data_IF_261217535400
#
_entry.id   IF_261217535400
#
_cell.length_a   1.000
_cell.length_b   1.000
_cell.length_c   1.000
_cell.angle_alpha   90.00
_cell.angle_beta   90.00
_cell.angle_gamma   90.00
#
_symmetry.space_group_name_H-M   'P 1'
#
loop_
_entity.id
_entity.type
_entity.pdbx_description
1 polymer ?
#
# COMPACT_ATOMS: atom_id res chain seq x y z
N UNK A 1 10.52 0.44 -7.47
CA UNK A 1 9.48 0.48 -6.49
C UNK A 1 8.29 0.14 -6.16
N UNK A 2 7.73 0.02 -5.11
CA UNK A 2 6.12 -0.16 -4.65
C UNK A 2 5.22 1.37 -4.18
N UNK A 3 4.10 0.97 -4.40
CA UNK A 3 3.17 1.93 -3.29
C UNK A 3 2.18 0.52 -2.38
N UNK A 4 1.80 1.31 -1.73
CA UNK A 4 0.76 0.72 -0.90
C UNK A 4 -0.08 1.87 -0.42
N UNK A 5 -1.50 1.18 -0.12
CA UNK A 5 -2.74 2.47 0.50
C UNK A 5 -2.97 1.45 1.88
N UNK A 6 -3.01 2.81 2.82
CA UNK A 6 -3.73 2.39 3.46
C UNK A 6 -5.05 3.37 3.52
N UNK A 7 -6.10 2.72 3.50
CA UNK A 7 -7.25 3.23 2.88
C UNK A 7 -7.80 3.09 4.56
N UNK A 8 -8.49 4.54 5.02
CA UNK A 8 -9.03 4.73 6.33
C UNK A 8 -10.67 5.25 6.05
N UNK A 9 -11.07 4.52 6.43
CA UNK A 9 -12.85 5.31 6.45
C UNK A 9 -13.15 5.66 7.74
N UNK A 10 -14.29 6.61 7.52
CA UNK A 10 -14.69 7.33 8.59
C UNK A 10 -14.93 7.32 10.37
N UNK A 11 -14.92 5.54 10.23
CA UNK A 11 -15.11 4.79 12.09
C UNK A 11 -13.71 4.79 12.26
N UNK A 12 -12.82 5.32 11.85
CA UNK A 12 -11.11 4.78 11.67
C UNK A 12 -10.52 4.01 11.45
N UNK A 13 -11.39 2.98 10.91
CA UNK A 13 -11.18 1.75 10.44
C UNK A 13 -10.03 1.06 9.02
N UNK A 14 -8.81 1.05 9.45
CA UNK A 14 -7.88 0.28 7.75
C UNK A 14 -8.86 -0.67 6.97
N UNK A 15 -8.59 -0.92 5.56
CA UNK A 15 -8.57 -1.70 4.95
C UNK A 15 -7.36 -2.90 4.45
N UNK A 16 -7.40 -4.32 5.43
CA UNK A 16 -6.70 -5.30 5.00
C UNK A 16 -7.31 -5.87 4.38
N UNK A 17 -6.19 -6.45 3.07
CA UNK A 17 -6.44 -8.11 2.32
C UNK A 17 -6.05 -9.12 2.80
N UNK A 18 -6.34 -10.28 2.48
CA UNK A 18 -5.57 -11.81 2.69
C UNK A 18 -5.23 -12.02 1.68
N UNK A 19 -3.92 -12.10 1.70
CA UNK A 19 -2.89 -12.73 0.18
C UNK A 19 -2.60 -13.93 0.64
N UNK A 20 -2.45 -15.04 -0.03
CA UNK A 20 -1.18 -15.53 0.10
C UNK A 20 0.03 -15.26 -0.99
N UNK A 21 0.85 -15.69 -0.02
CA UNK A 21 2.59 -15.15 -0.37
C UNK A 21 3.33 -16.59 -0.12
N UNK A 22 3.44 -17.57 -1.69
CA UNK A 22 3.95 -19.06 -1.68
C UNK A 22 5.18 -18.33 -1.07
N UNK A 23 6.64 -17.72 -1.23
CA UNK A 23 7.43 -18.07 -0.62
C UNK A 23 7.51 -18.21 1.11
N UNK A 24 6.48 -17.86 1.66
CA UNK A 24 6.30 -17.81 2.96
C UNK A 24 5.54 -19.06 3.17
N UNK A 25 4.67 -19.71 2.23
CA UNK A 25 3.45 -20.57 2.22
C UNK A 25 2.51 -20.13 3.54
N UNK A 26 2.30 -18.82 3.38
CA UNK A 26 1.43 -18.31 4.33
C UNK A 26 0.63 -17.35 3.65
N UNK A 27 -0.88 -17.03 4.20
CA UNK A 27 -1.47 -15.95 4.19
C UNK A 27 -1.05 -15.06 5.12
N UNK A 28 -1.00 -13.54 4.41
CA UNK A 28 -0.94 -12.61 5.23
C UNK A 28 -1.91 -11.61 4.95
N UNK A 29 -1.75 -10.28 6.14
CA UNK A 29 -2.99 -9.32 5.95
C UNK A 29 -2.01 -8.17 5.40
N UNK A 30 -2.44 -7.67 4.35
CA UNK A 30 -1.66 -6.85 3.42
C UNK A 30 -2.54 -5.46 2.86
N UNK A 31 -1.93 -4.03 3.00
CA UNK A 31 -3.03 -3.12 2.38
C UNK A 31 -2.91 -3.48 0.85
N UNK A 32 -4.02 -2.50 -0.25
CA UNK A 32 -3.73 -2.35 -1.06
C UNK A 32 -2.21 -1.90 -1.88
N UNK A 33 -1.14 -2.99 -2.66
CA UNK A 33 -0.34 -2.41 -2.80
C UNK A 33 0.16 -2.70 -4.58
N UNK A 34 1.11 -2.50 -5.14
CA UNK A 34 1.15 -2.74 -6.34
C UNK A 34 3.19 -1.80 -7.35
N UNK A 35 3.22 -2.45 -8.01
CA UNK A 35 4.58 -1.79 -8.55
C UNK A 35 4.60 -0.99 -9.59
N UNK A 36 5.53 -0.13 -9.36
CA UNK A 36 5.32 1.32 -10.16
C UNK A 36 6.01 0.95 -11.74
N UNK A 37 5.39 0.13 -12.45
CA UNK A 37 5.57 -0.37 -13.64
C UNK A 37 4.92 0.28 -14.60
N UNK A 38 4.36 1.19 -14.97
CA UNK A 38 3.86 1.72 -15.63
C UNK A 38 4.70 3.51 -16.09
N UNK A 39 5.46 3.70 -17.04
CA UNK A 39 6.48 4.61 -17.18
C UNK A 39 5.39 6.28 -17.64
N UNK A 40 6.03 7.12 -16.62
CA UNK A 40 5.10 8.21 -16.18
C UNK A 40 4.10 8.46 -15.95
N UNK A 41 3.51 7.56 -14.89
CA UNK A 41 2.22 7.30 -14.00
C UNK A 41 2.74 7.68 -12.67
N UNK A 42 1.93 8.62 -12.22
CA UNK A 42 2.46 9.37 -10.51
C UNK A 42 2.61 8.25 -9.80
N UNK A 43 3.23 8.61 -8.82
CA UNK A 43 3.20 6.79 -7.50
C UNK A 43 1.87 7.11 -7.18
N UNK A 44 1.25 8.74 -7.11
CA UNK A 44 -0.12 8.32 -6.38
C UNK A 44 -1.22 7.50 -7.48
N UNK A 45 -1.27 7.94 -8.09
CA UNK A 45 -2.16 7.78 -9.55
C UNK A 45 -1.88 5.99 -9.10
N UNK A 46 -0.88 5.51 -9.22
CA UNK A 46 -0.52 4.20 -8.93
C UNK A 46 -1.69 3.67 -7.84
N UNK A 47 -0.96 3.95 -6.93
CA UNK A 47 -1.65 3.57 -5.64
C UNK A 47 -3.13 4.20 -5.82
N UNK A 48 -3.78 4.72 -6.47
CA UNK A 48 -5.17 5.12 -6.48
C UNK A 48 -5.78 3.81 -7.33
N UNK A 49 -5.10 3.11 -8.56
CA UNK A 49 -5.09 2.27 -9.35
C UNK A 49 -5.68 1.01 -8.45
N UNK A 50 -4.55 1.03 -7.75
CA UNK A 50 -4.39 -0.48 -7.15
C UNK A 50 -5.52 -0.76 -6.29
N UNK A 51 -5.95 0.46 -5.27
CA UNK A 51 -6.67 0.63 -4.00
C UNK A 51 -8.35 0.22 -5.10
N UNK A 52 -8.00 0.57 -6.46
CA UNK A 52 -9.53 -0.08 -7.38
C UNK A 52 -9.80 -1.21 -7.74
N UNK A 53 -8.21 -1.50 -8.15
CA UNK A 53 -8.04 -2.84 -8.54
C UNK A 53 -8.37 -4.00 -7.29
N UNK A 54 -7.69 -4.38 -6.40
CA UNK A 54 -7.77 -5.09 -5.23
C UNK A 54 -8.75 -4.88 -4.29
N UNK A 55 -9.46 -3.85 -4.06
CA UNK A 55 -10.17 -2.95 -2.61
C UNK A 55 -11.62 -2.92 -3.30
N UNK A 56 -11.89 -2.68 -4.85
CA UNK A 56 -13.01 -1.59 -5.23
C UNK A 56 -13.16 -0.72 -4.44
N UNK A 57 -12.54 -0.24 -3.89
CA UNK A 57 -12.62 1.48 -3.11
C UNK A 57 -12.11 2.52 -4.34
N UNK A 58 -12.53 3.70 -3.93
CA UNK A 58 -12.22 5.17 -4.21
C UNK A 58 -11.91 6.12 -3.52
N UNK A 59 -11.02 7.02 -3.58
CA UNK A 59 -10.88 7.96 -2.30
C UNK A 59 -10.34 9.54 -2.88
N UNK A 60 -11.31 10.23 -2.17
CA UNK A 60 -11.09 11.94 -2.52
C UNK A 60 -9.86 12.91 -2.18
N UNK A 61 -9.66 12.27 -0.99
CA UNK A 61 -8.39 12.96 -0.15
C UNK A 61 -6.94 12.13 -0.10
N UNK A 62 -5.89 12.41 -0.23
CA UNK A 62 -4.56 11.43 0.04
C UNK A 62 -3.30 12.06 0.31
N UNK A 63 -2.52 11.75 0.63
CA UNK A 63 -1.59 11.85 1.47
C UNK A 63 -0.34 11.41 1.55
N UNK A 64 0.79 11.67 1.54
CA UNK A 64 2.09 10.74 1.96
C UNK A 64 2.18 10.12 3.22
N UNK A 65 1.66 8.75 3.85
CA UNK A 65 1.92 8.56 4.95
C UNK A 65 2.98 8.50 5.42
N UNK A 66 4.14 7.62 5.01
CA UNK A 66 5.79 7.05 4.89
C UNK A 66 6.29 6.51 3.83
N UNK A 67 7.53 6.37 3.89
CA UNK A 67 8.45 5.71 2.58
C UNK A 67 9.76 4.96 3.67
N UNK A 68 9.73 3.46 3.28
CA UNK A 68 10.86 2.81 3.89
C UNK A 68 10.87 2.24 2.93
N UNK A 69 12.50 1.10 2.91
CA UNK A 69 12.93 -0.23 2.45
C UNK A 69 12.50 -1.00 3.02
N UNK A 70 11.84 -1.98 2.03
CA UNK A 70 11.31 -3.35 2.75
C UNK A 70 12.19 -4.58 3.03
N UNK A 71 13.63 -4.68 2.65
CA UNK A 71 14.42 -5.36 3.38
C UNK A 71 15.83 -5.09 2.05
N UNK A 72 16.51 -3.94 2.79
CA UNK A 72 17.70 -3.24 2.44
C UNK A 72 19.03 -3.87 1.90
N UNK A 73 18.94 -5.13 3.34
CA UNK A 73 19.86 -6.43 3.28
C UNK A 73 20.67 -6.87 1.71
N UNK A 74 18.78 -6.95 1.00
CA UNK A 74 19.12 -8.17 0.00
C UNK A 74 18.20 -7.16 -1.02
N UNK A 75 17.43 -6.44 -0.88
CA UNK A 75 16.65 -5.61 -1.95
C UNK A 75 16.66 -4.30 -2.04
N UNK A 76 16.73 -3.35 -3.50
CA UNK A 76 16.54 -2.53 -3.29
C UNK A 76 15.17 -1.78 -3.41
N UNK A 77 14.09 -2.55 -3.32
CA UNK A 77 12.82 -2.04 -3.26
C UNK A 77 12.53 -1.04 -1.81
N UNK A 78 12.31 0.12 -2.65
CA UNK A 78 11.53 1.34 -1.51
C UNK A 78 10.39 1.32 -1.91
N UNK A 79 9.07 1.48 -0.67
CA UNK A 79 7.90 1.43 -1.02
C UNK A 79 7.45 2.94 -0.41
N UNK A 80 6.51 3.61 -0.93
CA UNK A 80 5.76 4.35 -0.47
C UNK A 80 4.38 4.20 -0.04
N UNK A 81 4.08 4.37 1.38
CA UNK A 81 3.06 4.45 1.52
C UNK A 81 1.92 5.63 1.43
N UNK A 82 0.79 5.56 1.12
CA UNK A 82 -0.25 6.55 0.72
C UNK A 82 -1.98 6.37 2.11
N UNK A 83 -1.55 7.52 2.80
CA UNK A 83 -3.42 7.39 3.33
C UNK A 83 -4.07 8.12 2.57
N UNK A 84 -4.89 7.07 2.05
CA UNK A 84 -6.40 7.44 1.74
C UNK A 84 -7.76 7.51 2.56
N UNK A 85 -8.32 8.94 2.41
CA UNK A 85 -9.15 9.39 3.19
C UNK A 85 -10.72 9.40 1.96
N UNK A 86 -11.79 9.88 2.92
CA UNK A 86 -13.32 10.10 2.33
C UNK A 86 -13.27 8.81 1.48
N UNK A 87 -13.00 7.52 1.48
CA UNK A 87 -13.27 6.47 0.97
C UNK A 87 -14.52 5.90 0.90
N UNK A 88 -14.83 5.62 -0.43
CA UNK A 88 -16.28 5.23 -0.62
C UNK A 88 -15.87 3.61 -2.12
N UNK A 89 -17.15 2.87 -1.41
CA UNK A 89 -16.96 1.70 -2.55
C UNK A 89 -17.28 2.57 -3.85
N UNK A 90 -16.23 1.98 -4.76
CA UNK A 90 -16.29 2.18 -6.80
C UNK A 90 -17.54 1.71 -7.01
N UNK A 91 -17.81 2.74 -7.98
CA UNK A 91 -19.22 2.33 -8.72
C UNK A 91 -18.69 1.13 -10.14
N UNK A 92 -19.23 -0.24 -9.37
CA UNK A 92 -18.69 -1.32 -10.25
C UNK A 92 -18.27 -2.18 -9.75
N UNK A 93 -17.75 -1.87 -8.50
CA UNK A 93 -17.08 -3.13 -7.78
C UNK A 93 -15.26 -2.87 -8.47
N UNK A 94 -15.03 -4.19 -7.80
CA UNK A 94 -13.08 -4.20 -8.12
C UNK A 94 -13.31 -4.20 -9.74
N UNK A 95 -11.95 -3.56 -10.46
CA UNK A 95 -11.67 -3.72 -11.15
C UNK A 95 -11.04 -5.10 -11.82
N UNK A 96 -11.87 -6.34 -13.22
CA UNK A 96 -10.65 -6.88 -13.46
C UNK A 96 -9.82 -7.36 -13.76
N UNK A 97 -9.30 -6.89 -13.66
CA UNK A 97 -7.31 -7.30 -14.24
C UNK A 97 -7.34 -8.37 -15.15
N UNK A 98 -7.90 -9.22 -14.41
CA UNK A 98 -7.51 -10.99 -15.52
C UNK A 98 -6.00 -11.58 -14.77
N UNK A 99 -5.89 -10.87 -13.49
CA UNK A 99 -4.92 -11.62 -12.92
C UNK A 99 -5.37 -12.45 -11.78
N UNK A 100 -5.05 -14.36 -11.82
CA UNK A 100 -5.35 -14.83 -11.28
C UNK A 100 -5.44 -14.94 -9.84
N UNK A 101 -4.41 -13.92 -9.06
CA UNK A 101 -4.14 -13.87 -8.18
C UNK A 101 -5.33 -12.53 -7.28
N UNK A 102 -5.54 -11.98 -7.90
CA UNK A 102 -6.72 -11.17 -7.50
C UNK A 102 -8.19 -11.62 -7.31
N UNK A 103 -8.50 -12.67 -7.62
CA UNK A 103 -9.88 -13.24 -8.04
C UNK A 103 -10.45 -13.10 -6.79
N UNK A 104 -9.82 -13.55 -5.73
CA UNK A 104 -10.28 -14.25 -4.55
C UNK A 104 -9.41 -13.61 -3.34
N UNK A 105 -9.17 -12.35 -3.28
CA UNK A 105 -8.35 -11.41 -2.06
C UNK A 105 -9.90 -11.04 -1.33
N UNK A 106 -10.24 -11.85 0.01
CA UNK A 106 -10.77 -11.11 0.82
C UNK A 106 -10.61 -9.85 1.36
N UNK A 107 -11.47 -8.97 1.67
CA UNK A 107 -10.63 -7.71 2.36
C UNK A 107 -11.59 -7.36 3.61
N UNK A 108 -10.92 -6.86 4.55
CA UNK A 108 -11.67 -6.32 5.87
C UNK A 108 -11.48 -5.01 6.25
N UNK A 109 -12.53 -4.30 6.76
CA UNK A 109 -12.33 -2.78 7.58
C UNK A 109 -11.91 -3.24 9.32
N UNK A 110 -10.80 -3.02 9.60
CA UNK A 110 -10.08 -3.15 11.01
C UNK A 110 -10.08 -1.93 11.51
N UNK A 111 -10.27 -2.10 12.69
CA UNK A 111 -10.46 -0.35 13.76
C UNK A 111 -8.36 -0.22 13.86
N UNK A 112 -8.08 1.06 13.86
CA UNK A 112 -6.55 0.93 13.84
C UNK A 112 -6.35 0.21 14.86
N UNK A 113 -6.56 0.61 16.03
CA UNK A 113 -6.17 0.34 17.79
C UNK A 113 -6.16 -1.31 17.68
N UNK A 114 -7.74 -2.15 16.97
CA UNK A 114 -7.07 -3.74 16.95
C UNK A 114 -5.90 -3.81 15.75
N UNK A 115 -6.11 -3.26 14.59
CA UNK A 115 -4.84 -3.60 13.88
C UNK A 115 -3.82 -3.39 14.60
N UNK A 116 -2.55 -2.00 15.14
CA UNK A 116 -1.88 -2.41 16.03
C UNK A 116 -2.03 -3.66 17.00
N UNK A 117 -3.07 -3.72 17.50
CA UNK A 117 -2.95 -5.32 18.45
C UNK A 117 -2.32 -6.21 18.27
N UNK A 118 -2.75 -6.42 16.91
CA UNK A 118 -2.83 -7.69 15.55
C UNK A 118 -1.14 -7.64 15.14
N UNK A 119 -0.64 -6.14 15.55
CA UNK A 119 0.60 -5.94 14.46
C UNK A 119 1.59 -6.45 15.75
N UNK A 120 1.31 -5.96 16.94
CA UNK A 120 2.47 -6.07 18.35
C UNK A 120 2.33 -7.19 18.76
N UNK A 121 0.95 -8.35 18.65
CA UNK A 121 0.92 -9.97 19.00
C UNK A 121 1.75 -10.60 18.08
N UNK A 122 2.29 -10.10 16.96
CA UNK A 122 3.07 -10.65 15.69
C UNK A 122 2.00 -11.27 14.80
N UNK A 123 0.35 -11.28 14.63
CA UNK A 123 -0.29 -11.73 13.80
C UNK A 123 -1.06 -11.09 12.61
N UNK A 124 -0.19 -9.91 12.44
CA UNK A 124 0.28 -9.37 10.88
C UNK A 124 1.26 -8.56 10.64
N UNK A 125 2.07 -9.53 9.98
CA UNK A 125 3.22 -10.18 9.60
C UNK A 125 3.74 -9.20 8.53
N UNK A 126 2.95 -8.98 7.48
CA UNK A 126 3.61 -8.24 6.31
C UNK A 126 4.35 -6.78 6.52
N UNK A 127 5.56 -6.81 6.32
CA UNK A 127 6.07 -5.65 6.58
C UNK A 127 5.36 -3.96 6.28
N UNK A 128 4.50 -4.61 5.09
CA UNK A 128 4.07 -2.99 4.79
C UNK A 128 2.90 -2.99 5.54
N UNK A 129 2.30 -3.74 5.87
CA UNK A 129 1.01 -3.70 6.61
C UNK A 129 1.43 -3.39 8.38
N UNK A 130 2.44 -4.11 8.17
CA UNK A 130 3.17 -3.32 10.11
C UNK A 130 3.41 -1.80 10.14
N UNK A 131 4.26 -1.61 9.06
CA UNK A 131 4.45 0.01 8.93
C UNK A 131 3.26 0.62 8.51
N UNK A 132 2.69 0.61 8.32
CA UNK A 132 1.71 1.16 8.03
C UNK A 132 0.87 1.63 9.21
N UNK A 133 0.00 0.36 9.34
CA UNK A 133 -0.75 -0.03 10.33
C UNK A 133 -0.34 1.12 11.64
N UNK A 134 1.14 1.16 11.91
CA UNK A 134 1.76 1.82 13.00
C UNK A 134 1.93 3.64 12.54
N UNK A 135 2.66 3.66 11.29
CA UNK A 135 2.68 5.05 10.49
C UNK A 135 0.97 5.62 11.14
N UNK A 136 -0.04 5.06 10.61
CA UNK A 136 -1.12 5.35 10.63
C UNK A 136 -2.00 5.66 11.85
N UNK A 137 -1.79 5.34 12.90
CA UNK A 137 -2.15 5.44 14.10
C UNK A 137 -0.91 6.72 15.20
N UNK A 138 0.40 6.58 15.23
CA UNK A 138 0.83 7.87 15.13
C UNK A 138 0.46 8.89 14.57
N UNK A 139 0.37 8.81 13.10
CA UNK A 139 -0.32 10.31 12.47
C UNK A 139 -1.68 10.69 13.42
N UNK A 140 -2.38 9.66 13.34
CA UNK A 140 -3.60 10.03 14.19
C UNK A 140 -2.97 10.68 15.99
N UNK A 141 -2.46 9.84 16.54
CA UNK A 141 -2.06 10.61 17.75
C UNK A 141 -1.47 12.02 17.54
N UNK A 142 -1.08 12.02 16.68
CA UNK A 142 -0.15 13.72 16.39
C UNK A 142 -1.07 14.67 15.63
N UNK A 143 -2.27 14.38 15.65
CA UNK A 143 -3.42 15.26 14.84
C UNK A 143 -3.23 15.45 13.26
N UNK A 144 -2.81 13.97 12.48
CA UNK A 144 -2.62 14.19 11.23
C UNK A 144 -1.35 15.02 10.72
N UNK A 145 -0.75 16.05 11.76
CA UNK A 145 0.12 17.09 11.12
C UNK A 145 1.70 16.43 10.85
N UNK A 146 1.93 15.53 10.73
CA UNK A 146 2.85 14.77 10.01
C UNK A 146 2.97 13.68 8.58
N UNK A 147 1.59 14.10 8.12
CA UNK A 147 0.92 13.66 6.79
C UNK A 147 2.00 14.96 6.00
N UNK A 148 2.11 14.37 4.85
CA UNK A 148 3.41 15.01 3.71
C UNK A 148 1.82 15.37 2.32
N UNK A 149 2.07 16.32 1.65
CA UNK A 149 1.35 16.43 0.27
C UNK A 149 1.30 15.27 -0.78
N UNK A 150 0.66 14.61 -1.35
CA UNK A 150 0.85 13.50 -2.04
C UNK A 150 1.60 13.28 -3.42
N UNK A 151 2.02 14.83 -3.76
CA UNK A 151 3.27 15.12 -4.48
C UNK A 151 4.38 15.18 -3.97
N UNK A 152 4.95 14.86 -2.97
CA UNK A 152 5.97 14.96 -2.31
C UNK A 152 7.04 14.52 -3.16
N UNK A 153 8.00 15.23 -3.41
CA UNK A 153 9.26 14.38 -4.01
C UNK A 153 9.92 13.18 -3.42
N UNK A 154 10.22 12.23 -3.91
CA UNK A 154 10.87 11.24 -3.40
C UNK A 154 12.07 10.47 -3.60
N UNK A 155 13.21 11.50 -2.70
CA UNK A 155 14.52 11.43 -3.40
C UNK A 155 15.69 10.20 -3.64
N UNK A 156 14.78 8.88 -2.43
CA UNK A 156 15.01 7.95 -2.47
C UNK A 156 15.13 7.06 -4.28
N UNK A 157 13.55 7.19 -4.21
CA UNK A 157 13.23 6.64 -5.42
C UNK A 157 14.01 6.87 -7.04
N UNK A 158 14.16 8.46 -6.70
CA UNK A 158 15.21 9.37 -7.89
C UNK A 158 16.71 8.65 -7.80
N UNK A 159 17.26 8.76 -6.79
CA UNK A 159 18.30 7.87 -6.96
C UNK A 159 18.68 6.44 -6.80
N UNK A 160 17.72 5.34 -6.62
CA UNK A 160 17.47 4.34 -7.39
C UNK A 160 17.72 4.59 -8.70
N UNK A 161 16.58 5.41 -9.38
CA UNK A 161 16.59 5.62 -10.57
C UNK A 161 18.17 5.76 -11.43
N UNK A 162 18.33 7.06 -10.78
CA UNK A 162 20.04 7.12 -11.02
C UNK A 162 21.37 6.34 -11.09
N UNK A 163 21.17 5.14 -10.34
CA UNK A 163 22.05 4.36 -10.20
C UNK A 163 21.45 2.97 -10.61
N UNK A 164 20.88 2.84 -11.18
CA UNK A 164 20.54 1.40 -11.96
C UNK A 164 19.79 0.70 -11.23
N UNK A 165 19.63 1.12 -10.05
CA UNK A 165 18.87 0.02 -8.91
C UNK A 165 17.47 -0.22 -8.74
N UNK A 166 16.52 0.43 -9.84
CA UNK A 166 15.40 -0.26 -9.79
C UNK A 166 15.07 -0.65 -11.29
N UNK A 167 14.88 -1.94 -11.53
CA UNK A 167 14.63 -2.01 -12.92
C UNK A 167 13.88 -1.39 -13.58
N UNK A 168 13.83 -0.80 -14.95
CA UNK A 168 13.08 -0.37 -15.47
C UNK A 168 12.13 -1.02 -17.12
N UNK A 169 12.90 -1.89 -16.89
CA UNK A 169 12.40 -3.30 -17.49
C UNK A 169 11.72 -4.44 -17.29
N UNK A 170 10.87 -4.09 -17.31
CA UNK A 170 9.76 -5.19 -16.75
C UNK A 170 9.87 -5.55 -18.03
N UNK A 171 10.40 -6.94 -18.51
CA UNK A 171 9.81 -8.03 -19.55
C UNK A 171 8.25 -7.95 -19.38
N UNK A 172 7.99 -7.79 -20.80
CA UNK A 172 5.91 -7.84 -20.54
C UNK A 172 5.83 -9.44 -20.27
N UNK A 173 5.21 -9.50 -19.13
CA UNK A 173 4.27 -10.78 -18.62
C UNK A 173 3.19 -11.56 -19.97
N UNK A 174 3.99 -12.59 -20.67
CA UNK A 174 3.85 -13.45 -21.74
C UNK A 174 2.48 -14.33 -20.75
#
# INVERSE_FOLDING_TARGET
GAVAVIALDDQERVYLLRQYRHPVGMYLFEPPAGLLDIDGEPAWQTAARELAEEAGLEAQAWSVLVDFFNSPGGSSEAIRVYLARDVTPRSGGRIATGEAEEIDLPGSWVPIDDAVALVLRGEIGNPTAVVGVLAVAEARRMNWTTLRPVDTHWPVRDHLMETGRVRTDVAPRH
#
